data_IF_052772924591
#
_entry.id   IF_052772924591
#
_cell.length_a   1.000
_cell.length_b   1.000
_cell.length_c   1.000
_cell.angle_alpha   90.00
_cell.angle_beta   90.00
_cell.angle_gamma   90.00
#
_symmetry.space_group_name_H-M   'P 1'
#
loop_
_entity.id
_entity.type
_entity.pdbx_description
1 polymer ?
#
# COMPACT_ATOMS: atom_id res chain seq x y z
N UNK A 1 58.12 4.01 10.31
CA UNK A 1 56.83 4.88 10.44
C UNK A 1 57.36 5.69 11.53
N UNK A 2 57.46 6.87 11.23
CA UNK A 2 57.48 8.06 11.69
C UNK A 2 56.30 7.70 13.55
N UNK A 3 57.12 7.92 14.60
CA UNK A 3 56.00 7.32 15.53
C UNK A 3 55.50 8.47 16.03
N UNK A 4 55.64 9.61 15.67
CA UNK A 4 54.94 11.05 15.52
C UNK A 4 53.36 10.70 14.31
N UNK A 5 53.82 10.35 13.33
CA UNK A 5 52.56 9.91 12.31
C UNK A 5 51.71 9.00 12.90
N UNK A 6 52.32 8.12 13.81
CA UNK A 6 51.42 6.79 14.49
C UNK A 6 50.43 7.80 15.35
N UNK A 7 50.62 8.48 16.21
CA UNK A 7 50.19 9.06 17.35
C UNK A 7 48.98 9.67 16.18
N UNK A 8 49.34 10.58 15.53
CA UNK A 8 48.63 11.49 14.88
C UNK A 8 47.16 10.75 14.26
N UNK A 9 47.76 9.45 13.52
CA UNK A 9 46.82 8.83 13.01
C UNK A 9 45.81 8.10 14.33
N UNK A 10 46.17 7.70 15.09
CA UNK A 10 45.63 6.86 16.09
C UNK A 10 44.63 8.55 17.26
N UNK A 11 45.25 9.38 17.62
CA UNK A 11 44.59 10.84 17.36
C UNK A 11 43.08 10.98 16.69
N UNK A 12 43.41 10.96 15.52
CA UNK A 12 42.70 11.58 14.33
C UNK A 12 41.28 10.31 14.25
N UNK A 13 41.43 8.96 14.33
CA UNK A 13 40.85 7.79 14.61
C UNK A 13 39.79 8.18 16.39
N UNK A 14 40.64 8.58 17.32
CA UNK A 14 39.81 8.60 17.82
C UNK A 14 38.60 9.86 18.00
N UNK A 15 39.07 11.06 17.38
CA UNK A 15 38.57 11.96 17.40
C UNK A 15 37.51 11.79 16.43
N UNK A 16 37.31 11.18 15.08
CA UNK A 16 36.57 10.52 14.42
C UNK A 16 35.46 9.87 14.94
N UNK A 17 35.84 8.71 15.66
CA UNK A 17 34.65 7.77 16.33
C UNK A 17 34.41 8.37 17.52
N UNK A 18 34.81 9.49 18.26
CA UNK A 18 33.85 10.31 19.47
C UNK A 18 33.28 11.41 18.87
N UNK A 19 33.64 11.84 17.59
CA UNK A 19 32.34 12.86 16.44
C UNK A 19 31.00 11.62 16.19
N UNK A 20 31.58 10.72 15.74
CA UNK A 20 30.49 9.57 15.66
C UNK A 20 29.27 9.65 16.28
N UNK A 21 30.15 9.63 17.56
CA UNK A 21 29.20 8.85 19.14
C UNK A 21 28.56 10.25 19.79
N UNK A 22 28.86 11.48 19.18
CA UNK A 22 28.23 12.62 19.63
C UNK A 22 27.66 13.46 18.46
N UNK A 23 27.64 13.29 17.20
CA UNK A 23 26.88 13.20 16.26
C UNK A 23 25.19 12.72 16.35
N UNK A 24 24.45 13.53 16.60
CA UNK A 24 23.37 12.83 17.12
C UNK A 24 22.43 11.83 15.84
N UNK A 25 23.48 10.50 15.06
CA UNK A 25 22.68 9.35 14.45
C UNK A 25 21.86 8.58 15.12
N UNK A 26 21.07 9.07 16.23
CA UNK A 26 19.32 8.01 16.44
C UNK A 26 18.53 8.67 14.77
N UNK A 27 17.99 7.56 14.57
CA UNK A 27 17.05 7.57 13.66
C UNK A 27 15.86 8.13 13.75
N UNK A 28 16.11 10.10 13.49
CA UNK A 28 14.59 10.50 13.92
C UNK A 28 13.69 10.00 14.23
N UNK A 29 12.87 9.65 15.22
CA UNK A 29 11.80 9.75 15.28
C UNK A 29 10.51 10.44 14.45
N UNK A 30 9.87 9.17 13.61
CA UNK A 30 9.23 10.09 12.49
C UNK A 30 7.90 10.42 12.95
N UNK A 31 7.31 11.43 13.47
CA UNK A 31 6.20 11.62 14.01
C UNK A 31 4.85 11.30 13.86
N UNK A 32 5.06 10.94 12.12
CA UNK A 32 4.02 10.24 11.86
C UNK A 32 3.97 8.95 11.48
N UNK A 33 4.55 7.97 11.78
CA UNK A 33 4.73 6.70 11.06
C UNK A 33 3.48 5.89 10.12
N UNK A 34 4.43 5.61 9.06
CA UNK A 34 3.20 5.50 7.97
C UNK A 34 3.25 3.42 7.97
N UNK A 35 2.45 3.32 9.50
CA UNK A 35 2.89 1.87 9.48
C UNK A 35 1.12 0.68 9.29
N UNK A 36 1.03 -0.26 8.42
CA UNK A 36 -0.41 -1.08 8.19
C UNK A 36 -1.25 -1.46 9.08
N UNK A 37 -0.91 -1.39 10.58
CA UNK A 37 -1.75 -1.32 11.67
C UNK A 37 -1.98 -0.14 12.07
N UNK A 38 -1.77 1.08 11.56
CA UNK A 38 -1.93 2.54 12.33
C UNK A 38 -3.14 2.66 11.25
N UNK A 39 -4.45 2.27 11.73
CA UNK A 39 -5.61 3.09 10.94
C UNK A 39 -6.82 3.75 12.36
N UNK A 40 -7.00 4.50 11.67
CA UNK A 40 -8.23 5.42 12.60
C UNK A 40 -9.12 6.17 11.67
N UNK A 41 -10.43 5.86 12.10
CA UNK A 41 -11.28 6.23 11.50
C UNK A 41 -12.12 7.71 12.06
N UNK A 42 -12.14 8.34 10.96
CA UNK A 42 -12.64 10.17 11.18
C UNK A 42 -14.48 10.23 12.03
N UNK A 43 -15.03 11.45 12.15
CA UNK A 43 -16.58 10.86 12.67
C UNK A 43 -17.51 10.42 11.68
N UNK A 44 -16.86 11.04 10.45
CA UNK A 44 -17.92 10.13 9.14
C UNK A 44 -17.56 8.81 8.83
N UNK A 45 -16.52 8.05 9.51
CA UNK A 45 -16.21 6.90 9.41
C UNK A 45 -14.80 6.57 8.06
N UNK A 46 -14.62 7.49 7.94
CA UNK A 46 -13.53 7.25 6.43
C UNK A 46 -11.92 6.82 7.38
N UNK A 47 -11.68 5.82 6.79
CA UNK A 47 -10.50 5.15 7.38
C UNK A 47 -9.17 6.12 6.62
N UNK A 48 -8.00 5.86 7.82
CA UNK A 48 -6.68 6.67 7.40
C UNK A 48 -5.15 5.43 7.61
N UNK A 49 -5.15 4.72 6.67
CA UNK A 49 -3.72 4.45 7.19
C UNK A 49 -2.91 5.12 5.97
N UNK A 50 -1.59 4.67 6.51
CA UNK A 50 -0.17 5.28 5.70
C UNK A 50 -0.72 6.85 5.43
N UNK A 51 -0.93 7.79 6.33
CA UNK A 51 -1.04 9.14 6.70
C UNK A 51 -2.50 9.39 5.29
N UNK A 52 -2.58 8.71 4.74
CA UNK A 52 -3.67 8.71 3.07
C UNK A 52 -5.39 8.22 4.09
N UNK A 53 -6.45 8.89 3.47
CA UNK A 53 -7.60 8.74 3.93
C UNK A 53 -8.63 8.57 2.58
N UNK A 54 -9.02 6.73 2.93
CA UNK A 54 -9.30 6.25 2.14
C UNK A 54 -11.37 6.94 1.62
N UNK A 55 -11.19 7.42 0.51
CA UNK A 55 -12.79 8.49 -0.01
C UNK A 55 -12.33 9.85 0.24
N UNK A 56 -11.26 9.98 0.57
CA UNK A 56 -10.95 11.89 0.40
C UNK A 56 -9.87 11.92 -0.27
N UNK A 57 -8.81 11.06 -0.33
CA UNK A 57 -7.18 11.85 -0.61
C UNK A 57 -7.40 11.13 -1.82
N UNK A 58 -6.46 12.42 -2.78
CA UNK A 58 -6.59 12.27 -4.16
C UNK A 58 -5.08 11.40 -4.25
N UNK A 59 -4.86 10.90 -5.82
CA UNK A 59 -3.70 10.52 -6.57
C UNK A 59 -2.73 11.25 -6.18
N UNK A 60 -2.67 12.54 -6.33
CA UNK A 60 -1.81 13.62 -6.04
C UNK A 60 -1.54 13.59 -4.48
N UNK A 61 -2.14 13.39 -3.64
CA UNK A 61 -1.96 13.20 -2.64
C UNK A 61 -1.23 12.23 -1.68
N UNK A 62 -1.58 10.83 -2.59
CA UNK A 62 -0.82 9.91 -2.50
C UNK A 62 0.64 9.60 -3.09
N UNK A 63 0.99 9.97 -4.38
CA UNK A 63 1.94 10.46 -5.13
C UNK A 63 2.98 11.17 -3.73
N UNK A 64 2.57 12.12 -3.29
CA UNK A 64 3.33 13.21 -2.43
C UNK A 64 3.42 12.95 -1.10
N UNK A 65 2.45 11.88 -0.24
CA UNK A 65 2.77 11.51 0.89
C UNK A 65 3.68 10.16 0.55
N UNK A 66 3.81 9.29 -0.67
CA UNK A 66 4.81 8.24 -1.09
C UNK A 66 6.21 8.88 -1.71
N UNK A 67 6.46 9.91 -1.88
CA UNK A 67 7.36 10.42 -2.62
C UNK A 67 7.84 9.84 -4.04
N UNK A 68 6.73 8.92 -4.46
CA UNK A 68 6.71 7.61 -5.73
C UNK A 68 5.41 8.16 -6.43
N UNK A 69 5.81 7.92 -8.30
CA UNK A 69 4.96 8.53 -9.14
C UNK A 69 3.94 7.16 -9.06
N UNK A 70 4.21 6.00 -9.30
CA UNK A 70 3.68 4.71 -9.47
C UNK A 70 3.58 4.57 -10.96
N UNK A 71 2.98 3.57 -11.20
CA UNK A 71 2.46 2.95 -12.71
C UNK A 71 0.91 3.36 -12.77
N UNK A 72 0.31 4.10 -13.21
CA UNK A 72 -1.42 4.33 -13.83
C UNK A 72 -1.47 3.35 -14.45
N UNK A 73 -2.68 2.30 -14.67
CA UNK A 73 -3.25 1.83 -15.94
C UNK A 73 -4.79 1.44 -15.41
N UNK A 74 -5.69 1.42 -16.61
CA UNK A 74 -6.70 1.01 -16.12
C UNK A 74 -6.88 -0.87 -16.49
N UNK A 75 -7.58 -1.44 -15.65
CA UNK A 75 -7.93 -2.85 -15.64
C UNK A 75 -8.92 -2.95 -16.14
N UNK A 76 -9.30 -4.49 -16.97
CA UNK A 76 -10.38 -5.31 -16.56
C UNK A 76 -10.92 -6.66 -16.36
N UNK A 77 -10.90 -6.75 -15.32
CA UNK A 77 -11.42 -7.45 -15.15
C UNK A 77 -12.03 -8.96 -15.81
N UNK A 78 -11.28 -10.47 -15.70
CA UNK A 78 -12.11 -11.48 -16.71
C UNK A 78 -14.23 -11.31 -16.58
N UNK A 79 -14.45 -10.76 -15.46
CA UNK A 79 -16.23 -10.50 -15.28
C UNK A 79 -16.19 -8.89 -15.82
N UNK A 80 -15.25 -8.41 -16.44
CA UNK A 80 -15.47 -7.43 -17.40
C UNK A 80 -15.74 -6.24 -16.75
N UNK A 81 -15.45 -5.93 -15.10
CA UNK A 81 -14.77 -4.98 -14.17
C UNK A 81 -14.15 -4.07 -14.57
N UNK A 82 -13.99 -2.43 -14.80
CA UNK A 82 -13.36 -1.42 -15.15
C UNK A 82 -13.03 -1.57 -13.87
N UNK A 83 -11.53 -1.23 -13.57
CA UNK A 83 -10.85 -0.20 -12.04
C UNK A 83 -9.34 0.56 -12.88
N UNK A 84 -9.53 1.89 -12.28
CA UNK A 84 -8.07 2.23 -12.48
C UNK A 84 -7.22 2.24 -11.23
N UNK A 85 -6.23 1.83 -11.40
CA UNK A 85 -4.98 1.68 -10.43
C UNK A 85 -3.86 2.12 -10.46
N UNK A 86 -3.08 2.43 -9.41
CA UNK A 86 -1.94 2.71 -9.57
C UNK A 86 -0.58 2.05 -8.32
N UNK A 87 0.14 1.24 -9.43
CA UNK A 87 1.06 0.10 -8.69
C UNK A 87 2.16 0.97 -8.16
N UNK A 88 2.62 1.00 -6.67
CA UNK A 88 4.33 1.20 -6.49
C UNK A 88 4.75 0.38 -6.01
N UNK A 89 5.87 -0.19 -6.49
CA UNK A 89 6.55 -0.74 -6.06
C UNK A 89 8.10 -0.66 -5.11
N UNK A 90 7.99 -1.69 -4.40
CA UNK A 90 9.30 -1.62 -3.36
C UNK A 90 9.29 -0.32 -2.63
N UNK A 91 8.45 0.11 -2.15
CA UNK A 91 8.03 1.31 -0.97
C UNK A 91 8.42 0.65 0.30
N UNK A 92 9.17 2.16 0.72
CA UNK A 92 9.45 1.96 2.27
C UNK A 92 9.16 2.49 3.06
N UNK A 93 7.90 2.31 4.00
CA UNK A 93 6.71 3.20 5.11
C UNK A 93 6.97 2.66 6.20
N UNK A 94 8.17 3.97 6.67
CA UNK A 94 8.23 3.41 8.10
C UNK A 94 9.32 2.77 8.08
N UNK A 95 10.31 2.58 7.31
CA UNK A 95 10.80 1.41 7.58
C UNK A 95 10.24 -0.07 6.75
N UNK A 96 9.23 -0.57 6.48
CA UNK A 96 8.67 -1.08 5.98
C UNK A 96 8.63 -1.60 4.75
N UNK A 97 9.14 -2.38 3.53
CA UNK A 97 9.40 -2.76 2.77
C UNK A 97 8.13 -2.92 2.20
N UNK A 98 7.52 -2.76 1.40
CA UNK A 98 5.77 -3.73 0.03
C UNK A 98 5.74 -3.04 -0.87
N UNK A 99 4.90 -3.41 -1.30
CA UNK A 99 4.28 -2.91 -3.05
C UNK A 99 2.69 -2.86 -2.12
N UNK A 100 2.46 -1.50 -3.08
CA UNK A 100 1.23 -0.93 -2.87
C UNK A 100 0.47 -0.82 -4.15
N UNK A 101 -1.21 -0.99 -4.33
CA UNK A 101 -1.89 -0.61 -5.40
C UNK A 101 -2.55 0.11 -4.42
N UNK A 102 -3.26 1.26 -5.41
CA UNK A 102 -4.25 1.71 -4.99
C UNK A 102 -5.23 2.10 -6.14
N UNK A 103 -6.41 1.84 -5.92
CA UNK A 103 -7.57 1.58 -6.86
C UNK A 103 -8.47 3.53 -6.53
N UNK A 104 -8.73 3.80 -7.86
CA UNK A 104 -9.82 4.90 -7.70
C UNK A 104 -10.93 4.59 -7.32
N UNK A 105 -11.72 5.71 -6.98
CA UNK A 105 -13.40 5.83 -6.90
C UNK A 105 -13.62 6.49 -7.95
N UNK A 106 -13.82 5.50 -9.34
CA UNK A 106 -14.55 6.44 -10.40
C UNK A 106 -15.98 6.37 -10.81
N UNK A 107 -16.56 7.23 -10.99
CA UNK A 107 -17.76 6.64 -11.70
C UNK A 107 -17.97 6.06 -13.36
N UNK A 108 -18.90 4.63 -13.14
CA UNK A 108 -18.55 4.17 -14.46
C UNK A 108 -18.63 4.62 -15.97
N UNK A 109 -19.06 5.88 -15.73
CA UNK A 109 -18.98 6.87 -16.73
C UNK A 109 -17.67 7.38 -17.09
N UNK A 110 -16.98 7.84 -16.22
CA UNK A 110 -15.35 7.80 -16.32
C UNK A 110 -14.39 7.08 -16.85
N UNK A 111 -15.15 5.49 -16.09
CA UNK A 111 -14.00 4.70 -16.48
C UNK A 111 -14.30 4.39 -18.55
N UNK A 112 -15.60 3.86 -18.75
CA UNK A 112 -15.66 4.07 -20.33
C UNK A 112 -15.07 5.06 -20.48
N UNK A 113 -15.35 6.24 -20.06
CA UNK A 113 -14.85 7.32 -20.96
C UNK A 113 -13.29 7.06 -21.46
N UNK A 114 -12.43 6.69 -20.39
CA UNK A 114 -10.75 6.63 -20.23
C UNK A 114 -10.64 5.10 -21.42
N UNK A 115 -11.55 4.26 -20.83
CA UNK A 115 -11.37 3.13 -21.85
C UNK A 115 -11.80 2.81 -23.37
N UNK A 116 -12.12 4.32 -23.76
CA UNK A 116 -12.01 4.75 -25.24
C UNK A 116 -11.45 5.43 -25.66
N UNK A 117 -10.67 6.00 -24.46
CA UNK A 117 -9.36 6.65 -24.85
C UNK A 117 -8.37 5.97 -25.20
N UNK A 118 -8.53 4.63 -24.63
CA UNK A 118 -6.49 4.09 -24.08
C UNK A 118 -6.03 3.73 -25.25
N UNK A 119 -4.79 4.17 -25.27
CA UNK A 119 -3.84 3.56 -26.26
C UNK A 119 -3.18 2.10 -26.54
N UNK A 120 -3.61 1.40 -25.68
CA UNK A 120 -2.91 -0.42 -25.98
C UNK A 120 -3.47 -1.28 -24.74
N UNK A 121 -3.83 -2.15 -25.25
CA UNK A 121 -4.51 -3.11 -24.36
C UNK A 121 -3.58 -4.29 -24.26
N UNK A 122 -3.10 -4.86 -23.68
CA UNK A 122 -2.66 -6.09 -23.13
C UNK A 122 -3.01 -7.51 -22.22
N UNK A 123 -3.29 -8.31 -22.34
CA UNK A 123 -3.77 -9.48 -21.70
C UNK A 123 -2.85 -9.92 -20.23
N UNK A 124 -3.01 -10.46 -19.17
CA UNK A 124 -2.08 -10.22 -18.16
C UNK A 124 -2.14 -12.10 -18.01
N UNK A 125 -1.64 -12.68 -17.44
CA UNK A 125 -1.51 -14.32 -17.31
C UNK A 125 -2.80 -14.55 -16.80
N UNK A 126 -3.13 -13.68 -15.71
CA UNK A 126 -4.91 -14.02 -14.78
C UNK A 126 -5.79 -13.99 -15.37
N UNK A 127 -5.96 -13.70 -16.63
CA UNK A 127 -7.06 -13.56 -17.44
C UNK A 127 -7.47 -11.79 -17.84
N UNK A 128 -7.55 -11.31 -16.66
CA UNK A 128 -7.07 -9.65 -16.76
C UNK A 128 -6.27 -8.79 -18.11
N UNK A 129 -6.99 -8.08 -18.52
CA UNK A 129 -6.51 -6.89 -19.72
C UNK A 129 -6.16 -5.47 -18.88
N UNK A 130 -4.99 -5.43 -19.36
CA UNK A 130 -4.47 -4.09 -18.51
C UNK A 130 -4.17 -3.14 -20.03
N UNK A 131 -4.99 -1.71 -19.78
CA UNK A 131 -4.77 -0.48 -20.85
C UNK A 131 -4.13 0.54 -20.18
N UNK A 132 -3.07 0.66 -21.09
CA UNK A 132 -2.24 2.31 -21.10
C UNK A 132 -2.87 3.17 -21.93
N UNK A 133 -2.87 4.44 -20.35
CA UNK A 133 -3.87 5.62 -20.73
C UNK A 133 -3.09 6.41 -21.29
N UNK A 134 -3.77 7.45 -22.22
CA UNK A 134 -3.34 8.90 -22.69
C UNK A 134 -2.85 9.76 -21.58
N UNK A 135 -1.68 10.55 -21.70
CA UNK A 135 -1.35 11.65 -21.02
C UNK A 135 -2.29 12.78 -20.55
N UNK A 136 -3.31 12.83 -20.76
CA UNK A 136 -4.64 14.06 -20.55
C UNK A 136 -5.50 13.41 -19.45
N UNK A 137 -5.45 11.73 -19.86
CA UNK A 137 -6.48 10.73 -18.43
C UNK A 137 -5.28 10.91 -17.27
N UNK A 138 -4.11 10.67 -17.65
CA UNK A 138 -3.49 10.54 -17.05
C UNK A 138 -2.82 12.15 -16.00
N UNK A 139 -3.07 13.20 -15.95
CA UNK A 139 -3.15 14.40 -15.82
C UNK A 139 -4.56 14.47 -14.84
N UNK A 140 -5.68 13.84 -15.34
CA UNK A 140 -6.70 14.37 -15.03
C UNK A 140 -7.02 13.66 -13.96
N UNK A 141 -6.61 11.94 -14.15
CA UNK A 141 -6.48 10.90 -12.61
C UNK A 141 -5.68 11.74 -11.41
N UNK A 142 -4.76 12.50 -11.67
CA UNK A 142 -4.12 13.17 -10.26
C UNK A 142 -5.35 13.24 -9.04
N UNK A 143 -5.91 13.74 -9.84
CA UNK A 143 -7.30 14.49 -9.03
C UNK A 143 -8.69 13.10 -8.30
N UNK A 144 -8.78 12.27 -8.60
CA UNK A 144 -8.97 10.99 -8.95
C UNK A 144 -9.30 10.88 -7.23
N UNK A 145 -9.97 10.46 -6.66
CA UNK A 145 -10.46 10.38 -5.16
C UNK A 145 -9.87 8.48 -4.94
N UNK A 146 -9.05 8.32 -3.99
CA UNK A 146 -8.48 6.95 -3.92
C UNK A 146 -9.93 6.12 -2.89
N UNK A 147 -10.36 4.83 -3.26
CA UNK A 147 -11.45 4.13 -2.96
C UNK A 147 -11.39 2.64 -2.36
N UNK A 148 -9.61 2.39 -2.53
CA UNK A 148 -9.23 1.16 -2.15
C UNK A 148 -7.49 1.38 -2.05
N UNK A 149 -6.71 0.72 -1.09
CA UNK A 149 -5.80 0.43 -0.84
C UNK A 149 -5.66 -1.17 -0.64
N UNK A 150 -4.02 -1.58 -1.50
CA UNK A 150 -3.84 -2.91 -1.41
C UNK A 150 -2.35 -2.28 -1.05
N UNK A 151 -1.86 -3.60 0.53
CA UNK A 151 -0.58 -3.74 0.86
C UNK A 151 0.22 -4.51 0.78
N UNK A 152 1.17 -5.27 0.07
CA UNK A 152 1.73 -6.16 0.18
C UNK A 152 3.04 -6.46 0.95
N UNK A 153 3.17 -6.81 2.15
CA UNK A 153 4.55 -6.60 2.79
C UNK A 153 5.69 -7.61 1.98
N UNK A 154 6.72 -7.13 1.89
CA UNK A 154 8.14 -7.54 1.35
C UNK A 154 8.31 -8.71 2.45
N UNK A 155 8.28 -8.81 3.22
CA UNK A 155 8.50 -9.64 4.35
C UNK A 155 6.85 -10.78 4.36
N UNK A 156 7.54 -11.64 5.41
CA UNK A 156 6.76 -13.13 5.71
C UNK A 156 5.71 -12.54 7.02
N UNK A 157 4.88 -12.35 7.63
CA UNK A 157 4.30 -11.93 8.79
C UNK A 157 3.75 -12.96 9.21
N UNK A 158 3.91 -13.64 10.23
CA UNK A 158 3.86 -14.41 11.27
C UNK A 158 2.12 -14.05 11.88
N UNK A 159 1.29 -14.80 12.13
CA UNK A 159 0.00 -14.95 12.30
C UNK A 159 0.18 -14.10 13.71
N UNK A 160 1.06 -14.35 14.67
CA UNK A 160 0.78 -13.81 16.07
C UNK A 160 1.17 -12.29 16.17
N UNK A 161 2.23 -11.90 15.11
CA UNK A 161 2.55 -10.54 14.73
C UNK A 161 1.21 -10.23 13.74
N UNK A 162 0.84 -10.32 13.23
CA UNK A 162 -0.74 -9.48 12.68
C UNK A 162 -1.79 -9.30 14.11
N UNK A 163 -1.81 -10.54 14.80
CA UNK A 163 -2.65 -10.65 15.59
C UNK A 163 -2.66 -9.76 16.37
N UNK A 164 -1.08 -9.12 17.41
CA UNK A 164 -0.57 -8.25 18.42
C UNK A 164 -1.05 -7.01 17.73
N UNK A 165 -0.88 -7.26 16.54
CA UNK A 165 -0.76 -5.40 15.53
C UNK A 165 -2.33 -4.74 15.27
N UNK A 166 -3.14 -5.78 14.93
CA UNK A 166 -4.00 -5.38 14.74
C UNK A 166 -5.71 -6.29 15.43
N UNK A 167 -5.03 -6.96 16.27
CA UNK A 167 -6.06 -7.84 17.10
C UNK A 167 -7.07 -8.38 16.97
N UNK A 168 -7.90 -9.50 17.35
CA UNK A 168 -8.48 -10.51 16.66
C UNK A 168 -9.66 -10.03 15.78
N UNK A 169 -9.49 -10.64 14.96
CA UNK A 169 -10.65 -10.60 13.55
C UNK A 169 -11.93 -10.78 14.02
N UNK A 170 -12.88 -10.29 13.29
CA UNK A 170 -14.37 -10.14 14.22
C UNK A 170 -14.97 -11.30 13.56
N UNK A 171 -14.09 -11.83 11.86
CA UNK A 171 -14.68 -13.09 11.43
C UNK A 171 -13.45 -13.92 10.12
N UNK A 172 -13.37 -14.87 10.37
CA UNK A 172 -12.67 -15.47 9.57
C UNK A 172 -13.40 -16.28 8.43
N UNK A 173 -12.75 -16.55 6.94
CA UNK A 173 -13.13 -16.80 5.94
C UNK A 173 -11.68 -17.86 5.75
N UNK A 174 -12.17 -18.90 5.35
CA UNK A 174 -11.41 -20.20 4.50
C UNK A 174 -11.22 -20.44 3.53
N UNK A 175 -10.62 -20.20 2.03
CA UNK A 175 -10.88 -20.98 1.22
C UNK A 175 -10.26 -21.84 1.07
N UNK A 176 -10.96 -22.56 -0.56
CA UNK A 176 -10.44 -24.23 -0.96
C UNK A 176 -9.24 -24.34 -1.21
N UNK A 177 -8.55 -23.01 -1.48
CA UNK A 177 -6.63 -22.81 -1.67
C UNK A 177 -5.74 -22.95 -0.20
N UNK A 178 -6.84 -23.12 0.91
CA UNK A 178 -5.91 -23.27 2.17
C UNK A 178 -5.54 -21.21 2.36
N UNK A 179 -6.20 -19.90 2.03
CA UNK A 179 -5.81 -18.97 2.09
C UNK A 179 -7.04 -18.29 3.43
N UNK A 180 -6.49 -17.71 4.03
CA UNK A 180 -7.53 -17.18 5.63
C UNK A 180 -7.91 -16.13 5.61
N UNK A 181 -8.97 -15.40 5.10
CA UNK A 181 -9.00 -14.14 5.37
C UNK A 181 -9.29 -13.82 6.75
N UNK A 182 -9.22 -13.03 7.31
CA UNK A 182 -9.06 -12.23 8.45
C UNK A 182 -10.04 -10.93 8.49
N UNK A 183 -10.80 -10.58 8.82
CA UNK A 183 -12.12 -9.94 8.39
C UNK A 183 -12.08 -8.60 9.62
N UNK A 184 -11.86 -7.23 9.68
CA UNK A 184 -11.99 -6.28 10.09
C UNK A 184 -13.11 -4.94 10.04
N UNK A 185 -14.48 -5.42 10.02
CA UNK A 185 -15.27 -4.74 9.12
C UNK A 185 -15.60 -3.13 9.72
N UNK A 186 -15.30 -3.11 11.02
CA UNK A 186 -14.86 -1.69 11.38
C UNK A 186 -14.01 -0.96 11.03
N UNK A 187 -12.92 -1.49 10.55
CA UNK A 187 -11.69 -0.96 10.19
C UNK A 187 -11.67 -0.82 8.24
N UNK A 188 -12.76 -1.48 8.01
CA UNK A 188 -12.65 -1.82 6.37
C UNK A 188 -11.51 -2.44 6.10
N UNK A 189 -11.03 -3.17 6.38
CA UNK A 189 -9.89 -4.17 6.42
C UNK A 189 -9.99 -5.82 6.21
N UNK A 190 -9.67 -5.89 5.16
CA UNK A 190 -9.52 -7.78 5.25
C UNK A 190 -7.99 -7.62 5.20
N UNK A 191 -7.36 -8.68 5.82
CA UNK A 191 -5.65 -9.43 5.40
C UNK A 191 -5.87 -11.07 5.25
N UNK A 192 -5.39 -11.16 4.08
CA UNK A 192 -5.74 -12.51 3.50
C UNK A 192 -4.08 -13.21 3.69
N UNK A 193 -4.31 -14.07 4.48
CA UNK A 193 -2.75 -15.31 5.35
C UNK A 193 -2.76 -16.30 3.79
N UNK A 194 -1.56 -15.86 3.71
CA UNK A 194 -1.55 -17.30 2.42
C UNK A 194 0.08 -18.33 2.88
N UNK A 195 -0.33 -19.44 3.05
CA UNK A 195 0.67 -20.12 3.64
C UNK A 195 1.67 -20.71 2.77
N UNK A 196 1.54 -20.19 1.68
CA UNK A 196 2.17 -20.44 0.54
C UNK A 196 3.12 -19.36 -0.23
N UNK A 197 2.29 -18.33 0.19
CA UNK A 197 2.96 -16.87 -0.73
C UNK A 197 2.57 -15.42 0.24
N UNK A 198 3.06 -14.16 -0.11
CA UNK A 198 2.30 -13.10 0.83
C UNK A 198 1.14 -12.89 1.32
N UNK A 199 1.23 -12.31 2.19
CA UNK A 199 -0.02 -11.39 3.03
C UNK A 199 -1.13 -10.42 2.28
N UNK A 200 -1.90 -10.45 1.96
CA UNK A 200 -2.22 -9.61 1.66
C UNK A 200 -3.17 -8.58 2.23
N UNK A 201 -3.36 -7.53 2.61
CA UNK A 201 -3.80 -6.10 3.27
C UNK A 201 -4.74 -5.48 2.52
N UNK A 202 -5.91 -5.48 2.73
CA UNK A 202 -7.63 -4.77 1.65
C UNK A 202 -7.87 -3.53 2.50
N UNK A 203 -7.46 -2.47 2.18
CA UNK A 203 -8.55 -1.22 2.75
C UNK A 203 -9.60 -0.53 2.03
N UNK A 204 -10.73 -0.48 2.41
CA UNK A 204 -11.51 0.05 1.62
C UNK A 204 -12.84 0.64 2.98
N UNK A 205 -13.49 1.39 2.64
CA UNK A 205 -14.45 2.30 3.12
C UNK A 205 -15.51 1.15 4.19
N UNK A 206 -15.15 1.27 5.33
CA UNK A 206 -16.21 0.50 6.26
C UNK A 206 -17.53 -0.03 5.36
N UNK A 207 -18.11 0.73 4.95
CA UNK A 207 -19.71 1.05 4.25
C UNK A 207 -19.25 0.10 3.16
N UNK A 208 -18.46 -0.03 2.48
CA UNK A 208 -18.06 -0.86 1.00
C UNK A 208 -17.55 -2.49 1.26
N UNK A 209 -17.33 -2.80 2.72
CA UNK A 209 -16.64 -3.88 3.27
C UNK A 209 -17.15 -4.96 3.04
N UNK A 210 -19.22 -5.28 2.60
CA UNK A 210 -19.87 -6.28 2.32
C UNK A 210 -19.15 -6.65 0.89
N UNK A 211 -19.20 -5.41 -0.05
CA UNK A 211 -18.88 -5.90 -1.47
C UNK A 211 -17.33 -6.52 -1.81
N UNK A 212 -16.82 -5.83 -1.09
CA UNK A 212 -15.11 -6.14 -0.57
C UNK A 212 -14.95 -7.99 -0.73
N UNK A 213 -15.71 -8.61 0.01
CA UNK A 213 -15.79 -9.94 0.86
C UNK A 213 -16.54 -10.37 -0.24
N UNK A 214 -17.55 -10.36 -0.65
CA UNK A 214 -18.79 -10.78 -1.67
C UNK A 214 -18.48 -12.00 -2.60
N UNK A 215 -17.08 -11.73 -3.28
CA UNK A 215 -16.31 -12.58 -3.99
C UNK A 215 -15.78 -14.06 -3.46
N UNK A 216 -15.72 -13.70 -2.02
CA UNK A 216 -15.29 -15.09 -0.51
C UNK A 216 -16.56 -15.77 -0.49
N UNK A 217 -17.81 -15.21 -0.32
CA UNK A 217 -18.46 -15.76 -0.17
C UNK A 217 -19.41 -16.84 -1.50
N UNK A 218 -19.28 -16.32 -2.79
CA UNK A 218 -19.78 -17.01 -3.72
C UNK A 218 -19.16 -18.20 -4.00
N UNK A 219 -19.21 -19.32 -3.86
CA UNK A 219 -18.40 -20.47 -4.06
C UNK A 219 -18.84 -21.35 -5.29
#
# INVERSE_FOLDING_TARGET
>A
MDRKLIFGIIALTLITLALAIVLPGGRSIEQKPKLPWIVTLDEAGFPTVFGLTIGKSTLQAVRHNFQEQGVTSLFISPAGKLAVETYFQALYLSGLKADIVVTLDLQQAQLDAIYNRGLRISQLESGAKKVKLSEQDLDSLAQGVIGHITYIPAADLAEELIRSRFGEPQNRIAEQSGLVHWLYPEKGLDIALNPDGKEVFQYVLPARFAALIAPLLDK
#
